data_IF_324580727059
#
_entry.id   IF_324580727059
#
_cell.length_a   1.000
_cell.length_b   1.000
_cell.length_c   1.000
_cell.angle_alpha   90.00
_cell.angle_beta   90.00
_cell.angle_gamma   90.00
#
_symmetry.space_group_name_H-M   'P 1'
#
loop_
_entity.id
_entity.type
_entity.pdbx_description
1 polymer ?
#
# COMPACT_ATOMS: atom_id res chain seq x y z
N UNK A 1 -10.94 22.63 -35.71
CA UNK A 1 -11.11 21.68 -34.46
C UNK A 1 -10.33 21.40 -33.46
N UNK A 2 -10.45 21.76 -32.41
CA UNK A 2 -8.75 21.43 -31.01
C UNK A 2 -9.22 20.64 -30.21
N UNK A 3 -7.91 19.35 -30.73
CA UNK A 3 -8.30 18.11 -30.01
C UNK A 3 -8.00 18.66 -28.23
N UNK A 4 -8.54 18.67 -27.23
CA UNK A 4 -8.16 18.57 -25.86
C UNK A 4 -7.67 17.45 -25.61
N UNK A 5 -6.16 17.15 -25.50
CA UNK A 5 -5.78 16.21 -24.90
C UNK A 5 -5.97 16.09 -23.36
N UNK A 6 -6.56 14.83 -22.87
CA UNK A 6 -6.86 14.82 -21.32
C UNK A 6 -5.33 14.52 -20.34
N UNK A 7 -4.66 15.26 -20.15
CA UNK A 7 -3.66 14.41 -19.24
C UNK A 7 -4.11 13.80 -18.32
N UNK A 8 -3.88 12.35 -17.96
CA UNK A 8 -4.19 11.04 -17.12
C UNK A 8 -2.87 12.18 -16.03
N UNK A 9 -3.36 12.25 -15.17
CA UNK A 9 -2.02 12.84 -13.90
C UNK A 9 -2.47 11.39 -13.09
N UNK A 10 -1.51 10.74 -13.11
CA UNK A 10 -1.09 9.60 -12.13
C UNK A 10 -0.87 10.70 -11.29
N UNK A 11 -1.50 9.70 -10.00
CA UNK A 11 -1.50 10.18 -8.15
C UNK A 11 -0.53 10.41 -7.36
N UNK A 12 0.87 10.40 -8.26
CA UNK A 12 1.88 10.88 -7.42
C UNK A 12 2.30 12.69 -6.77
N UNK A 13 1.79 13.40 -7.96
CA UNK A 13 1.77 14.34 -7.68
C UNK A 13 1.63 15.18 -5.92
N UNK A 14 0.72 14.35 -5.46
CA UNK A 14 -0.14 15.19 -4.18
C UNK A 14 0.68 15.65 -3.15
N UNK A 15 1.56 14.84 -2.61
CA UNK A 15 2.54 14.88 -1.59
C UNK A 15 4.21 15.85 -1.68
N UNK A 16 4.07 16.63 -0.91
CA UNK A 16 5.48 17.20 -0.73
C UNK A 16 6.83 16.39 -0.53
N UNK A 17 7.61 16.69 -1.16
CA UNK A 17 8.66 15.76 -0.91
C UNK A 17 9.37 15.04 0.39
N UNK A 18 9.40 16.01 1.68
CA UNK A 18 9.56 15.66 2.99
C UNK A 18 8.61 15.04 3.30
N UNK A 19 7.44 14.98 3.05
CA UNK A 19 6.07 14.23 3.17
C UNK A 19 6.34 12.85 2.58
N UNK A 20 6.19 12.98 1.71
CA UNK A 20 6.93 11.43 0.80
C UNK A 20 7.88 10.49 1.21
N UNK A 21 8.74 10.97 1.78
CA UNK A 21 10.15 10.56 2.67
C UNK A 21 9.44 10.28 4.24
N UNK A 22 8.27 10.95 4.80
CA UNK A 22 8.13 10.37 5.78
C UNK A 22 7.15 9.05 5.62
N UNK A 23 6.02 9.24 4.65
CA UNK A 23 5.26 7.58 4.20
C UNK A 23 6.11 6.55 3.94
N UNK A 24 6.71 7.08 3.08
CA UNK A 24 8.11 5.66 2.87
C UNK A 24 8.81 5.30 3.54
N UNK A 25 9.02 6.27 5.06
CA UNK A 25 10.07 5.82 5.94
C UNK A 25 9.02 4.60 6.91
N UNK A 26 8.28 5.54 7.00
CA UNK A 26 6.83 4.72 7.75
C UNK A 26 6.85 2.84 7.60
N UNK A 27 6.56 3.67 6.23
CA UNK A 27 6.36 2.08 5.40
C UNK A 27 7.56 1.06 5.13
N UNK A 28 8.42 1.24 6.22
CA UNK A 28 9.31 0.61 6.01
C UNK A 28 11.03 0.69 4.95
N UNK A 29 10.53 1.68 4.14
CA UNK A 29 11.64 1.99 3.06
C UNK A 29 12.88 3.08 3.23
N UNK A 30 13.77 2.65 2.04
CA UNK A 30 15.00 3.60 2.55
C UNK A 30 14.92 3.74 0.59
N UNK A 31 15.77 5.59 1.01
CA UNK A 31 15.65 5.94 -0.44
C UNK A 31 17.06 5.65 -1.21
N UNK A 32 16.94 4.18 -2.17
CA UNK A 32 18.40 4.23 -3.00
C UNK A 32 19.00 5.28 -3.38
N UNK A 33 20.42 5.07 -4.15
CA UNK A 33 21.30 5.81 -4.36
C UNK A 33 20.92 6.41 -5.76
N UNK A 34 20.01 5.95 -6.51
CA UNK A 34 19.01 6.41 -7.70
C UNK A 34 17.70 7.47 -7.35
N UNK A 35 17.85 7.47 -6.05
CA UNK A 35 16.64 8.56 -5.48
C UNK A 35 15.71 8.04 -5.32
N UNK A 36 15.35 6.43 -5.95
CA UNK A 36 14.32 5.76 -5.92
C UNK A 36 13.78 4.83 -4.29
N UNK A 37 12.77 4.81 -3.68
CA UNK A 37 12.31 4.66 -2.82
C UNK A 37 12.35 3.29 -2.79
N UNK A 38 12.40 2.33 -1.96
CA UNK A 38 13.14 0.56 -2.18
C UNK A 38 13.12 0.32 -0.91
N UNK A 39 12.04 -1.26 -0.62
CA UNK A 39 12.44 -1.92 0.54
C UNK A 39 13.28 -2.67 0.88
N UNK A 40 12.86 -3.34 -0.76
CA UNK A 40 14.10 -4.73 -0.63
C UNK A 40 14.95 -4.17 -1.97
N UNK A 41 16.02 -4.87 -2.16
CA UNK A 41 16.98 -4.84 -2.52
C UNK A 41 17.64 -6.22 -3.82
N UNK A 42 17.19 -5.84 -4.97
CA UNK A 42 17.51 -6.47 -5.60
C UNK A 42 18.85 -6.86 -6.27
N UNK A 43 20.06 -7.32 -6.08
CA UNK A 43 21.23 -7.42 -6.55
C UNK A 43 21.42 -7.62 -8.34
N UNK A 44 20.67 -7.78 -8.80
CA UNK A 44 20.50 -7.72 -10.17
C UNK A 44 19.20 -6.98 -10.52
N UNK A 45 19.53 -6.07 -11.43
CA UNK A 45 17.92 -5.40 -11.65
C UNK A 45 17.20 -6.12 -12.23
N UNK A 46 15.77 -6.33 -12.41
CA UNK A 46 14.98 -7.56 -12.97
C UNK A 46 13.98 -6.79 -13.58
N UNK A 47 13.18 -6.89 -14.70
CA UNK A 47 11.69 -6.30 -15.36
C UNK A 47 10.69 -6.48 -14.62
N UNK A 48 11.03 -6.84 -13.69
CA UNK A 48 9.63 -7.44 -12.93
C UNK A 48 9.71 -7.03 -11.77
N UNK A 49 11.08 -5.58 -11.48
CA UNK A 49 11.01 -4.75 -10.43
C UNK A 49 10.72 -3.44 -10.39
N UNK A 50 9.60 -3.10 -9.37
CA UNK A 50 8.81 -1.53 -9.70
C UNK A 50 9.50 -0.85 -8.27
N UNK A 51 9.29 0.10 -8.40
CA UNK A 51 10.01 0.50 -6.58
C UNK A 51 8.97 1.27 -6.39
N UNK A 52 9.31 1.58 -4.50
CA UNK A 52 7.98 2.23 -3.74
C UNK A 52 7.18 3.59 -4.88
N UNK A 53 5.91 2.73 -4.80
CA UNK A 53 4.60 4.04 -5.16
C UNK A 53 4.00 4.29 -3.82
N UNK A 54 3.54 5.36 -3.71
CA UNK A 54 2.13 5.81 -3.21
C UNK A 54 1.06 6.03 -3.55
N UNK A 55 0.02 5.56 -2.78
CA UNK A 55 -1.48 6.09 -3.62
C UNK A 55 -1.69 6.53 -2.11
N UNK A 56 -2.87 7.74 -2.20
CA UNK A 56 -3.69 7.53 -1.01
C UNK A 56 -4.91 8.10 -1.14
N UNK A 57 -5.72 7.43 -0.15
CA UNK A 57 -7.03 7.06 -0.16
C UNK A 57 -7.37 7.59 1.53
N UNK A 58 -8.28 8.62 1.35
CA UNK A 58 -9.14 8.47 3.46
C UNK A 58 -10.25 6.95 3.46
N UNK A 59 -9.59 5.80 4.08
CA UNK A 59 -10.17 4.76 4.35
C UNK A 59 -11.18 4.59 5.04
N UNK A 60 -11.60 5.79 6.15
CA UNK A 60 -12.42 6.21 7.09
C UNK A 60 -13.17 7.24 7.29
N UNK A 61 -13.10 8.08 6.39
CA UNK A 61 -13.90 8.84 5.98
C UNK A 61 -13.64 10.20 7.09
N UNK A 62 -12.35 10.42 7.60
CA UNK A 62 -12.07 11.39 8.64
C UNK A 62 -11.66 12.57 7.90
N UNK A 63 -11.65 12.73 6.97
CA UNK A 63 -11.02 13.80 6.12
C UNK A 63 -9.44 13.62 6.17
N UNK A 64 -8.69 12.65 6.83
CA UNK A 64 -7.41 12.47 6.73
C UNK A 64 -7.16 11.61 5.77
N UNK A 65 -6.25 11.84 4.37
CA UNK A 65 -5.83 10.45 3.98
C UNK A 65 -4.86 9.17 4.49
N UNK A 66 -5.30 8.02 4.62
CA UNK A 66 -3.96 6.67 4.19
C UNK A 66 -3.63 6.77 3.56
N UNK A 67 -1.99 6.83 3.44
CA UNK A 67 -1.48 5.90 2.60
C UNK A 67 -0.98 4.81 1.96
N UNK A 68 -1.67 3.91 0.92
CA UNK A 68 -1.03 2.63 0.56
C UNK A 68 0.60 3.22 -0.05
N UNK A 69 1.52 2.32 0.33
CA UNK A 69 2.79 1.91 0.20
C UNK A 69 2.78 0.89 -0.39
N UNK A 70 3.50 0.40 -1.92
CA UNK A 70 3.41 -0.83 -2.89
C UNK A 70 5.24 -0.64 -2.92
N UNK A 71 5.49 -2.34 -3.30
CA UNK A 71 7.01 -2.54 -4.16
C UNK A 71 6.36 -3.79 -4.50
N UNK A 72 6.78 -3.84 -5.83
CA UNK A 72 6.84 -5.38 -6.86
C UNK A 72 8.06 -5.69 -6.86
N UNK A 73 7.95 -6.89 -6.78
CA UNK A 73 9.46 -7.92 -7.25
C UNK A 73 8.81 -9.10 -6.64
N UNK A 74 9.32 -9.95 -8.20
CA UNK A 74 9.35 -11.28 -8.15
C UNK A 74 10.09 -12.14 -7.43
N UNK A 75 11.34 -11.66 -6.64
CA UNK A 75 12.53 -12.35 -6.13
C UNK A 75 12.26 -12.07 -4.72
N UNK A 76 11.81 -10.95 -4.31
CA UNK A 76 11.93 -10.24 -3.31
C UNK A 76 10.75 -10.85 -2.33
N UNK A 77 9.40 -11.43 -3.03
CA UNK A 77 8.13 -11.35 -2.49
C UNK A 77 7.63 -12.53 -2.60
N UNK A 78 7.98 -13.76 -3.92
CA UNK A 78 7.36 -14.48 -3.72
C UNK A 78 5.94 -14.24 -4.24
N UNK A 79 5.12 -15.23 -5.19
CA UNK A 79 3.84 -14.71 -5.19
C UNK A 79 2.75 -14.20 -4.31
N UNK A 80 2.11 -13.32 -4.58
CA UNK A 80 1.69 -12.31 -5.80
C UNK A 80 3.06 -11.74 -6.75
N UNK A 81 4.24 -11.22 -5.76
CA UNK A 81 5.37 -10.42 -6.64
C UNK A 81 5.13 -8.53 -5.63
N UNK A 82 4.05 -8.62 -4.55
CA UNK A 82 3.60 -7.45 -4.20
C UNK A 82 4.07 -7.15 -2.82
N UNK A 83 4.94 -6.41 -2.21
CA UNK A 83 4.70 -6.12 -1.17
C UNK A 83 3.94 -4.84 -1.19
N UNK A 84 3.19 -4.85 0.48
CA UNK A 84 2.10 -3.38 0.57
C UNK A 84 2.50 -3.14 2.22
N UNK A 85 2.14 -1.75 2.41
CA UNK A 85 2.20 -1.14 3.73
C UNK A 85 1.00 -0.16 3.62
N UNK A 86 -0.10 -0.22 4.63
CA UNK A 86 -0.77 0.87 4.86
C UNK A 86 -0.23 1.33 5.86
N UNK A 87 -0.02 3.16 5.59
CA UNK A 87 0.22 3.98 6.57
C UNK A 87 -0.62 5.11 7.15
N UNK A 88 -1.04 5.63 7.95
CA UNK A 88 -1.70 6.50 8.79
C UNK A 88 -0.80 8.17 9.23
N UNK A 89 -1.68 8.96 9.10
CA UNK A 89 -0.88 10.14 10.06
C UNK A 89 -1.49 10.15 11.08
N UNK A 90 -1.30 10.29 12.69
CA UNK A 90 -1.37 10.69 13.84
C UNK A 90 -0.55 11.65 13.86
N UNK A 91 -1.24 13.20 14.77
CA UNK A 91 -0.04 14.09 15.41
C UNK A 91 1.05 14.87 14.28
N UNK A 92 0.54 14.42 13.00
CA UNK A 92 1.53 14.76 12.28
C UNK A 92 2.45 14.21 11.92
N UNK A 93 2.36 12.77 12.62
CA UNK A 93 3.67 11.80 12.34
C UNK A 93 2.89 10.47 11.44
N UNK A 94 3.94 9.92 10.18
CA UNK A 94 3.40 8.67 10.08
C UNK A 94 3.39 7.42 10.52
N UNK A 95 2.49 6.28 10.73
CA UNK A 95 2.65 5.11 11.65
C UNK A 95 1.92 4.08 10.61
N UNK A 96 2.55 2.61 10.59
CA UNK A 96 2.46 1.88 9.89
C UNK A 96 1.15 1.06 10.58
N UNK A 97 -0.39 1.29 9.99
CA UNK A 97 -1.27 0.54 10.42
C UNK A 97 -1.55 -1.62 10.29
N UNK A 98 -0.93 -1.60 9.07
CA UNK A 98 -0.95 -2.63 8.33
C UNK A 98 0.07 -2.90 7.35
N UNK A 99 0.84 -3.77 7.03
CA UNK A 99 1.89 -4.43 6.32
C UNK A 99 1.33 -6.13 5.85
N UNK A 100 2.10 -6.16 4.40
CA UNK A 100 1.68 -7.90 3.97
C UNK A 100 2.33 -7.70 2.87
N UNK A 101 2.58 -9.14 2.25
CA UNK A 101 2.98 -9.53 1.04
C UNK A 101 1.59 -9.78 0.15
N UNK A 102 1.00 -9.16 -0.43
CA UNK A 102 -0.04 -9.94 -1.14
C UNK A 102 -0.77 -8.43 -1.85
N UNK A 103 -1.73 -8.98 -3.00
CA UNK A 103 -2.68 -7.48 -3.13
C UNK A 103 -3.58 -7.16 -2.49
N UNK A 104 -3.69 -5.97 -1.43
CA UNK A 104 -4.71 -5.63 -0.96
C UNK A 104 -5.87 -4.73 -1.44
N UNK A 105 -6.98 -5.40 -0.97
CA UNK A 105 -8.69 -5.30 -1.79
C UNK A 105 -9.35 -4.43 -0.48
N UNK A 106 -9.63 -2.98 -0.57
CA UNK A 106 -10.34 -2.59 0.57
C UNK A 106 -12.18 -3.32 0.35
N UNK A 107 -12.56 -3.71 1.04
CA UNK A 107 -13.76 -4.65 1.40
C UNK A 107 -14.91 -3.22 1.51
N UNK A 108 -16.16 -4.26 1.45
CA UNK A 108 -17.31 -2.86 1.70
C UNK A 108 -17.37 -2.82 3.02
N UNK A 109 -17.14 -3.96 3.68
CA UNK A 109 -17.17 -4.24 5.41
C UNK A 109 -16.43 -3.67 5.93
N UNK A 110 -17.33 -2.69 6.94
CA UNK A 110 -16.83 -1.75 7.88
C UNK A 110 -16.62 -1.89 9.32
N UNK A 111 -15.50 -1.23 10.09
CA UNK A 111 -16.12 -1.56 11.87
C UNK A 111 -15.00 0.14 12.13
N UNK A 112 -16.18 0.80 12.80
CA UNK A 112 -15.73 2.05 13.60
C UNK A 112 -14.72 2.73 12.27
N UNK A 113 -15.40 2.89 10.95
CA UNK A 113 -15.48 3.43 10.10
C UNK A 113 -14.08 2.66 9.33
N UNK A 114 -13.40 2.00 9.14
CA UNK A 114 -12.50 1.17 8.72
C UNK A 114 -12.76 0.35 7.94
N UNK A 115 -12.57 0.06 6.59
CA UNK A 115 -13.04 -1.49 6.29
C UNK A 115 -11.98 -2.52 6.07
N UNK A 116 -12.90 -3.46 5.86
CA UNK A 116 -11.86 -4.83 5.88
C UNK A 116 -10.90 -4.96 4.75
N UNK A 117 -9.46 -5.44 5.05
CA UNK A 117 -9.19 -5.50 3.91
C UNK A 117 -8.88 -6.70 3.49
N UNK A 118 -9.21 -6.94 2.65
CA UNK A 118 -8.75 -8.72 2.14
C UNK A 118 -7.72 -8.58 1.50
N UNK A 119 -6.46 -9.40 1.84
CA UNK A 119 -5.04 -10.00 0.97
C UNK A 119 -5.24 -11.45 0.11
N UNK A 120 -4.93 -10.87 -0.99
CA UNK A 120 -5.04 -11.78 -2.33
C UNK A 120 -4.03 -11.97 -2.82
N UNK A 121 -3.69 -12.87 -4.18
CA UNK A 121 -3.04 -13.07 -4.76
C UNK A 121 -3.75 -13.85 -5.94
N UNK A 122 -3.21 -14.53 -6.99
CA UNK A 122 -3.65 -15.49 -8.19
C UNK A 122 -4.23 -16.76 -7.17
N UNK A 123 -5.45 -17.02 -7.52
CA UNK A 123 -6.10 -18.29 -7.68
C UNK A 123 -7.52 -17.67 -7.37
N UNK A 124 -8.68 -18.98 -6.92
CA UNK A 124 -9.72 -18.68 -7.12
C UNK A 124 -10.44 -19.06 -5.08
N UNK A 125 -9.34 -19.54 -4.56
CA UNK A 125 -9.66 -19.46 -2.92
C UNK A 125 -10.15 -18.32 -1.98
N UNK A 126 -10.39 -18.80 -0.50
CA UNK A 126 -10.92 -18.03 0.14
C UNK A 126 -10.18 -16.89 0.74
N UNK A 127 -9.34 -15.77 1.06
CA UNK A 127 -8.59 -15.32 1.34
C UNK A 127 -8.46 -14.53 2.00
N UNK A 128 -7.28 -14.39 2.89
CA UNK A 128 -6.90 -13.94 4.42
C UNK A 128 -8.02 -12.39 4.30
N UNK A 129 -8.22 -11.58 5.53
CA UNK A 129 -8.80 -10.20 5.57
C UNK A 129 -8.03 -10.45 6.90
N UNK A 130 -7.91 -8.64 6.87
CA UNK A 130 -7.87 -7.96 8.28
C UNK A 130 -8.99 -6.95 8.63
N UNK A 131 -9.12 -7.41 9.52
CA UNK A 131 -10.37 -6.00 10.30
C UNK A 131 -10.07 -5.51 11.66
N UNK A 132 -10.43 -4.04 11.58
CA UNK A 132 -10.16 -3.32 12.67
C UNK A 132 -10.74 -4.38 13.62
N UNK A 133 -9.73 -4.15 14.78
CA UNK A 133 -10.45 -4.15 16.66
C UNK A 133 -10.38 -3.42 17.57
N UNK A 134 -10.56 -1.80 16.96
CA UNK A 134 -10.76 -0.57 17.71
C UNK A 134 -9.50 -0.06 17.37
N UNK A 135 -8.53 -0.57 17.86
CA UNK A 135 -7.12 -0.39 17.64
C UNK A 135 -6.06 -0.64 16.61
N UNK A 136 -6.34 -1.80 16.09
CA UNK A 136 -5.23 -2.53 15.36
C UNK A 136 -6.25 -3.24 14.02
N UNK A 137 -5.59 -3.70 12.87
CA UNK A 137 -6.01 -4.17 12.56
C UNK A 137 -5.47 -6.31 12.29
N UNK A 138 -6.41 -6.71 12.68
CA UNK A 138 -6.14 -7.88 13.02
C UNK A 138 -6.46 -9.33 11.79
N UNK A 139 -5.43 -10.19 11.46
CA UNK A 139 -5.93 -11.30 10.52
C UNK A 139 -7.18 -12.02 10.98
N UNK A 140 -7.96 -12.56 9.68
CA UNK A 140 -8.94 -13.37 9.91
C UNK A 140 -8.60 -14.45 8.98
N UNK A 141 -8.29 -15.35 9.46
CA UNK A 141 -8.35 -16.84 8.15
C UNK A 141 -9.87 -17.52 7.98
N UNK A 142 -10.34 -17.67 6.80
CA UNK A 142 -11.37 -18.25 6.58
C UNK A 142 -11.87 -19.42 7.00
N UNK A 143 -12.58 -20.09 8.10
CA UNK A 143 -12.20 -21.62 7.70
C UNK A 143 -12.54 -21.91 5.97
N UNK A 144 -11.88 -23.22 6.04
CA UNK A 144 -11.73 -24.49 5.37
C UNK A 144 -13.24 -24.71 5.23
N UNK A 145 -14.37 -24.30 4.44
CA UNK A 145 -15.35 -25.40 3.80
C UNK A 145 -14.96 -26.33 2.80
#
# INVERSE_FOLDING_TARGET
MVFALLSITTAQADLAPAEQAAVFKAAGFKKGADGRYIRCQEDTPTASYEPGQIELMDLNNDGQPEAWVTESSMFCYGSPHTFFALVRKDAGVWHTLLDDVGIPVVLKTKRSGWPDIEVGGPGFGKFPYYRWNGKSYVRVTPSKK
#
